data_IF_932995569964
#
_entry.id   IF_932995569964
#
_cell.length_a   1.000
_cell.length_b   1.000
_cell.length_c   1.000
_cell.angle_alpha   90.00
_cell.angle_beta   90.00
_cell.angle_gamma   90.00
#
_symmetry.space_group_name_H-M   'P 1'
#
loop_
_entity.id
_entity.type
_entity.pdbx_description
1 polymer ?
#
# COMPACT_ATOMS: atom_id res chain seq x y z
N UNK A 1 27.88 14.98 -25.47
CA UNK A 1 26.65 14.92 -24.20
C UNK A 1 25.72 13.89 -23.59
N UNK A 2 26.77 14.18 -22.66
CA UNK A 2 25.96 13.29 -21.50
C UNK A 2 24.53 13.55 -20.96
N UNK A 3 23.62 12.50 -21.89
CA UNK A 3 22.32 12.10 -21.08
C UNK A 3 22.69 11.83 -19.59
N UNK A 4 22.52 12.31 -18.58
CA UNK A 4 22.70 11.68 -17.31
C UNK A 4 21.51 11.32 -17.02
N UNK A 5 21.85 9.82 -17.02
CA UNK A 5 20.35 8.92 -16.45
C UNK A 5 20.83 9.14 -15.18
N UNK A 6 19.55 9.30 -14.61
CA UNK A 6 19.33 9.07 -12.94
C UNK A 6 19.37 7.44 -12.32
N UNK A 7 20.33 7.62 -11.41
CA UNK A 7 20.78 6.26 -11.04
C UNK A 7 19.64 5.90 -10.75
N UNK A 8 19.42 4.16 -10.86
CA UNK A 8 17.82 2.97 -10.61
C UNK A 8 17.83 3.14 -9.28
N UNK A 9 16.35 3.54 -8.61
CA UNK A 9 16.35 3.12 -7.38
C UNK A 9 16.16 1.91 -6.85
N UNK A 10 16.90 1.88 -5.61
CA UNK A 10 17.16 0.27 -5.05
C UNK A 10 15.97 0.38 -3.88
N UNK A 11 16.07 -1.23 -3.13
CA UNK A 11 15.10 -0.68 -2.37
C UNK A 11 15.94 -0.49 -0.95
N UNK A 12 17.53 -0.65 -0.84
CA UNK A 12 18.18 0.20 0.21
C UNK A 12 17.49 1.58 -0.01
N UNK A 13 17.38 2.21 -1.02
CA UNK A 13 17.14 3.98 -1.10
C UNK A 13 15.68 3.89 -0.48
N UNK A 14 14.97 3.25 -0.80
CA UNK A 14 13.57 2.84 -0.08
C UNK A 14 13.54 2.62 1.58
N UNK A 15 14.56 1.84 2.10
CA UNK A 15 14.66 1.96 3.15
C UNK A 15 15.32 2.94 4.00
N UNK A 16 16.19 3.74 3.59
CA UNK A 16 16.53 4.62 3.85
C UNK A 16 15.35 6.04 3.85
N UNK A 17 14.64 5.74 2.84
CA UNK A 17 13.99 6.72 3.16
C UNK A 17 12.65 6.26 4.46
N UNK A 18 12.14 5.68 4.20
CA UNK A 18 11.08 4.64 5.25
C UNK A 18 11.03 4.76 6.10
N UNK A 19 12.21 5.18 7.04
CA UNK A 19 13.04 5.18 8.45
C UNK A 19 13.26 6.61 8.46
N UNK A 20 13.05 7.32 7.66
CA UNK A 20 13.49 9.08 7.79
C UNK A 20 11.96 9.37 8.58
N UNK A 21 12.15 10.96 8.88
CA UNK A 21 11.32 11.63 9.23
C UNK A 21 9.68 12.15 8.35
N UNK A 22 8.62 11.71 8.84
CA UNK A 22 7.94 12.15 8.08
C UNK A 22 7.32 13.41 7.44
N UNK A 23 7.40 13.68 6.29
CA UNK A 23 7.51 14.76 5.30
C UNK A 23 6.58 15.76 5.66
N UNK A 24 6.41 16.85 5.25
CA UNK A 24 5.22 18.15 5.52
C UNK A 24 3.83 17.46 5.83
N UNK A 25 3.32 16.33 4.94
CA UNK A 25 2.34 16.19 4.49
C UNK A 25 1.76 15.30 5.90
N UNK A 26 2.34 15.28 6.86
CA UNK A 26 2.14 14.27 8.09
C UNK A 26 0.92 14.93 8.81
N UNK A 27 -0.31 15.35 8.41
CA UNK A 27 -1.53 15.33 8.84
C UNK A 27 -2.38 14.51 9.18
N UNK A 28 -3.21 14.12 10.73
CA UNK A 28 -3.68 12.80 10.85
C UNK A 28 -4.82 12.63 10.13
N UNK A 29 -5.35 13.74 9.19
CA UNK A 29 -6.63 13.21 8.10
C UNK A 29 -6.05 13.08 6.65
N UNK A 30 -6.07 12.01 6.05
CA UNK A 30 -5.78 11.68 5.21
C UNK A 30 -6.50 11.09 4.29
N UNK A 31 -7.32 11.31 3.47
CA UNK A 31 -8.54 10.92 2.52
C UNK A 31 -8.57 11.67 1.16
N UNK A 32 -9.21 10.78 0.08
CA UNK A 32 -9.63 11.84 -1.15
C UNK A 32 -10.48 12.92 -0.72
N UNK A 33 -11.44 12.62 0.73
CA UNK A 33 -12.41 13.74 0.81
C UNK A 33 -11.53 15.21 1.24
N UNK A 34 -10.45 15.25 1.61
CA UNK A 34 -10.13 16.25 1.75
C UNK A 34 -9.64 17.29 0.58
N UNK A 35 -9.02 16.63 -0.79
CA UNK A 35 -9.25 17.01 -2.22
C UNK A 35 -10.64 16.57 -3.14
N UNK A 36 -11.53 16.20 -2.75
CA UNK A 36 -12.54 16.34 -3.58
C UNK A 36 -14.07 16.35 -2.37
N UNK A 37 -14.63 17.36 -2.61
CA UNK A 37 -15.77 17.70 -1.62
C UNK A 37 -16.79 16.94 -1.60
N UNK A 38 -17.32 16.40 -3.58
CA UNK A 38 -17.90 15.72 -3.88
C UNK A 38 -17.91 14.30 -3.28
N UNK A 39 -17.08 13.95 -3.21
CA UNK A 39 -16.78 12.49 -2.65
C UNK A 39 -17.56 12.48 -0.69
N UNK A 40 -16.58 13.80 -0.37
CA UNK A 40 -17.32 13.98 1.06
C UNK A 40 -18.76 13.62 2.05
N UNK A 41 -19.38 14.11 0.94
CA UNK A 41 -20.51 13.63 0.84
C UNK A 41 -21.11 12.57 0.81
N UNK A 42 -20.36 11.80 0.18
CA UNK A 42 -21.16 10.16 -0.22
C UNK A 42 -20.06 9.35 0.99
N UNK A 43 -19.18 9.96 1.40
CA UNK A 43 -18.31 8.83 2.40
C UNK A 43 -18.76 9.22 4.01
N UNK A 44 -19.61 10.55 4.32
CA UNK A 44 -20.01 10.99 5.56
C UNK A 44 -21.15 9.86 6.29
N UNK A 45 -21.87 9.15 5.03
CA UNK A 45 -22.96 8.11 5.17
C UNK A 45 -22.64 6.72 5.62
N UNK A 46 -21.44 6.32 5.03
CA UNK A 46 -20.91 5.11 4.78
C UNK A 46 -19.81 4.49 6.16
N UNK A 47 -20.39 3.37 6.38
CA UNK A 47 -20.09 2.86 7.52
C UNK A 47 -18.36 2.70 6.79
N UNK A 48 -17.30 3.47 8.29
CA UNK A 48 -16.13 2.99 7.61
C UNK A 48 -15.73 1.68 8.40
N UNK A 49 -14.90 0.97 7.34
CA UNK A 49 -14.12 -0.30 7.68
C UNK A 49 -12.71 -0.12 7.35
N UNK A 50 -12.25 -0.77 9.18
CA UNK A 50 -10.96 -0.81 8.78
C UNK A 50 -10.23 -1.59 7.76
N UNK A 51 -9.13 -1.40 7.32
CA UNK A 51 -8.51 -2.02 6.40
C UNK A 51 -7.28 -2.19 6.20
N UNK A 52 -6.15 -3.03 5.56
CA UNK A 52 -4.77 -2.67 6.11
C UNK A 52 -4.45 -3.19 4.07
N UNK A 53 -3.25 -2.32 3.75
CA UNK A 53 -2.59 -2.13 2.57
C UNK A 53 -1.53 -2.63 3.03
N UNK A 54 -0.63 -3.45 1.95
CA UNK A 54 0.66 -3.53 2.07
C UNK A 54 1.45 -2.98 0.37
N UNK A 55 2.42 -2.30 0.92
CA UNK A 55 3.17 -1.15 -0.44
C UNK A 55 4.35 -2.40 -0.57
N UNK A 56 4.33 -3.30 -1.59
CA UNK A 56 5.47 -3.99 -1.61
C UNK A 56 6.64 -3.80 -2.59
N UNK A 57 7.50 -3.72 -2.03
CA UNK A 57 8.99 -2.81 -2.93
C UNK A 57 9.83 -3.89 -2.93
N UNK A 58 9.67 -4.63 -4.08
CA UNK A 58 10.72 -5.96 -4.72
C UNK A 58 12.60 -5.48 -4.53
N UNK A 59 12.74 -5.84 -3.93
CA UNK A 59 14.66 -6.00 -3.72
C UNK A 59 15.03 -7.02 -5.26
N UNK A 60 14.85 -6.62 -6.18
CA UNK A 60 15.50 -6.62 -7.18
C UNK A 60 17.43 -6.40 -7.62
N UNK A 61 17.94 -6.78 -8.12
CA UNK A 61 19.41 -6.64 -7.62
C UNK A 61 19.57 -5.43 -9.09
N UNK A 62 19.86 -4.11 -8.21
CA UNK A 62 19.94 -2.85 -8.95
C UNK A 62 19.12 -2.05 -9.56
N UNK A 63 17.42 -2.48 -8.78
CA UNK A 63 16.86 -2.07 -8.87
C UNK A 63 15.60 -2.44 -8.34
N UNK A 64 14.56 -1.32 -7.35
CA UNK A 64 13.60 -1.68 -7.17
C UNK A 64 12.26 -1.73 -7.77
N UNK A 65 11.51 -2.76 -7.55
CA UNK A 65 10.30 -2.70 -8.58
C UNK A 65 8.95 -2.84 -7.26
N UNK A 66 7.77 -2.18 -7.27
CA UNK A 66 6.39 -1.77 -6.38
C UNK A 66 5.66 -3.38 -7.27
N UNK A 67 5.10 -4.16 -6.39
CA UNK A 67 4.13 -4.98 -6.75
C UNK A 67 2.68 -4.58 -6.85
N UNK A 68 1.83 -5.03 -7.50
CA UNK A 68 0.52 -4.81 -7.80
C UNK A 68 -0.67 -5.73 -8.40
N UNK A 69 -1.64 -5.91 -7.62
CA UNK A 69 -2.36 -6.83 -8.25
C UNK A 69 -3.45 -6.49 -9.16
N UNK A 70 -4.20 -6.88 -9.71
CA UNK A 70 -4.79 -6.66 -10.69
C UNK A 70 -6.37 -7.42 -10.24
N UNK A 71 -7.26 -7.32 -10.32
CA UNK A 71 -8.14 -7.53 -10.04
C UNK A 71 -8.97 -8.63 -10.93
N UNK A 72 -8.97 -9.52 -11.08
CA UNK A 72 -9.81 -10.39 -12.39
C UNK A 72 -11.31 -10.09 -13.01
N UNK A 73 -11.14 -9.55 -14.40
CA UNK A 73 -12.40 -9.44 -14.72
C UNK A 73 -13.65 -10.21 -14.67
N UNK A 74 -13.48 -11.11 -14.07
CA UNK A 74 -15.05 -12.10 -13.71
C UNK A 74 -15.89 -11.79 -12.50
N UNK A 75 -15.31 -10.91 -11.60
CA UNK A 75 -15.98 -10.21 -10.47
C UNK A 75 -16.96 -9.18 -11.33
N UNK A 76 -17.65 -8.96 -10.32
CA UNK A 76 -19.03 -8.12 -10.69
C UNK A 76 -18.84 -6.82 -10.21
N UNK A 77 -17.95 -6.74 -9.14
CA UNK A 77 -17.45 -5.27 -8.27
C UNK A 77 -15.60 -5.43 -8.93
N UNK A 78 -15.58 -3.59 -9.21
CA UNK A 78 -13.87 -3.60 -8.83
C UNK A 78 -12.80 -4.35 -10.10
N UNK A 79 -13.67 -5.01 -11.08
CA UNK A 79 -13.21 -5.93 -12.10
C UNK A 79 -12.00 -4.68 -12.66
N UNK A 80 -10.72 -6.03 -13.15
CA UNK A 80 -9.79 -5.37 -13.70
C UNK A 80 -9.18 -4.47 -12.94
N UNK A 81 -9.27 -3.32 -11.94
CA UNK A 81 -9.10 -2.40 -11.02
C UNK A 81 -7.36 -2.83 -10.23
N UNK A 82 -6.70 -1.87 -10.67
CA UNK A 82 -5.20 -2.03 -10.23
C UNK A 82 -5.34 -1.73 -8.60
N UNK A 83 -4.36 -2.65 -7.74
CA UNK A 83 -4.55 -1.86 -6.12
C UNK A 83 -3.25 -2.85 -5.56
N UNK A 84 -2.90 -2.51 -4.44
CA UNK A 84 -1.80 -2.83 -3.69
C UNK A 84 -2.71 -4.37 -2.94
N UNK A 85 -2.17 -5.43 -2.22
CA UNK A 85 -2.21 -6.27 -1.93
C UNK A 85 -3.03 -5.97 -0.27
N UNK A 86 -3.73 -5.99 -0.36
CA UNK A 86 -4.49 -5.72 1.26
C UNK A 86 -6.37 -6.27 1.16
N UNK A 87 -6.92 -5.66 2.74
CA UNK A 87 -8.13 -6.15 2.56
C UNK A 87 -8.73 -5.46 3.81
N UNK A 88 -9.96 -6.01 4.53
CA UNK A 88 -10.13 -5.74 5.91
C UNK A 88 -9.58 -6.30 6.86
N UNK A 89 -9.21 -5.68 7.89
CA UNK A 89 -8.88 -6.21 8.97
C UNK A 89 -10.11 -7.03 9.92
N UNK A 90 -9.99 -8.47 10.17
CA UNK A 90 -10.20 -9.62 11.16
C UNK A 90 -10.31 -8.92 12.60
N UNK A 91 -10.77 -9.61 13.14
CA UNK A 91 -10.89 -9.43 14.51
C UNK A 91 -10.09 -10.40 14.96
N UNK A 92 -9.31 -11.66 14.70
CA UNK A 92 -8.50 -12.20 14.64
C UNK A 92 -6.93 -11.87 14.09
N UNK A 93 -6.95 -10.62 13.88
CA UNK A 93 -5.68 -9.96 13.23
C UNK A 93 -4.95 -9.42 14.43
N UNK A 94 -4.09 -9.61 14.86
CA UNK A 94 -3.40 -9.03 16.27
C UNK A 94 -3.07 -7.31 15.44
N UNK A 95 -2.67 -7.03 14.68
CA UNK A 95 -1.96 -6.00 13.86
C UNK A 95 -2.43 -5.51 12.68
N UNK A 96 -2.96 -4.36 12.71
CA UNK A 96 -3.02 -3.50 10.86
C UNK A 96 -2.06 -4.75 9.82
N UNK A 97 -0.55 -4.39 10.46
CA UNK A 97 0.32 -5.31 9.46
C UNK A 97 0.07 -7.10 9.43
N UNK A 98 -0.40 -7.36 10.44
CA UNK A 98 -0.81 -8.97 10.42
C UNK A 98 -1.89 -9.25 9.74
N UNK A 99 -2.73 -8.18 8.86
CA UNK A 99 -3.96 -8.42 8.52
C UNK A 99 -3.53 -8.05 6.81
N UNK A 100 -2.68 -7.22 6.44
CA UNK A 100 -1.97 -6.76 5.23
C UNK A 100 -1.30 -7.89 5.28
N UNK A 101 -0.52 -8.80 5.70
CA UNK A 101 0.46 -9.83 5.73
C UNK A 101 -0.77 -11.10 5.29
N UNK A 102 -1.68 -11.42 5.84
CA UNK A 102 -2.63 -12.82 5.96
C UNK A 102 -3.09 -12.02 4.54
N UNK A 103 -3.82 -11.25 4.29
CA UNK A 103 -4.52 -10.92 2.67
C UNK A 103 -3.57 -11.01 1.90
N UNK A 104 -2.02 -10.28 1.53
CA UNK A 104 -1.11 -10.81 0.84
C UNK A 104 -1.10 -11.86 0.00
N UNK A 105 -0.84 -13.05 1.54
CA UNK A 105 -0.67 -14.51 1.66
C UNK A 105 -1.92 -14.69 0.71
N UNK A 106 -2.93 -14.67 0.99
CA UNK A 106 -4.15 -15.28 0.32
C UNK A 106 -4.49 -14.70 -0.89
N UNK A 107 -3.93 -13.75 -1.63
CA UNK A 107 -4.16 -13.14 -2.84
C UNK A 107 -3.13 -13.05 -3.36
N UNK A 108 -2.23 -13.38 -3.15
CA UNK A 108 -0.67 -13.55 -4.34
C UNK A 108 0.17 -14.52 -3.82
N UNK A 109 0.18 -15.43 -2.59
CA UNK A 109 0.63 -16.43 -1.80
C UNK A 109 1.76 -16.01 -1.97
N UNK A 110 2.12 -14.97 -1.41
CA UNK A 110 3.56 -14.42 -0.57
C UNK A 110 3.80 -14.60 0.67
N UNK A 111 3.98 -15.29 1.61
CA UNK A 111 4.17 -15.58 2.76
C UNK A 111 5.30 -14.61 3.54
N UNK A 112 4.34 -14.19 4.27
CA UNK A 112 5.09 -13.20 5.59
C UNK A 112 6.91 -13.48 5.92
N UNK A 113 7.21 -15.11 5.42
CA UNK A 113 8.56 -14.77 5.79
C UNK A 113 9.13 -14.51 4.77
N UNK A 114 9.38 -13.31 3.96
CA UNK A 114 9.68 -12.97 2.75
C UNK A 114 9.35 -11.86 2.43
N UNK A 115 9.10 -11.40 3.48
CA UNK A 115 8.18 -9.74 3.72
C UNK A 115 9.34 -9.22 4.90
N UNK A 116 9.57 -7.92 4.88
CA UNK A 116 10.52 -7.48 5.89
C UNK A 116 9.50 -5.51 5.61
N UNK A 117 8.72 -5.79 6.98
CA UNK A 117 7.96 -4.15 7.04
C UNK A 117 8.68 -3.27 7.23
N UNK A 118 9.05 -2.42 6.64
CA UNK A 118 10.54 -1.57 7.21
C UNK A 118 9.56 -0.25 7.36
N UNK A 119 8.36 -0.11 7.46
CA UNK A 119 7.48 1.19 8.22
C UNK A 119 5.76 1.25 7.71
N UNK A 120 5.80 2.34 8.21
CA UNK A 120 3.84 2.23 8.28
C UNK A 120 3.41 3.91 7.62
N UNK A 121 3.06 4.30 6.67
CA UNK A 121 2.27 5.18 6.13
C UNK A 121 1.32 5.59 7.10
N UNK A 122 1.01 7.01 7.03
CA UNK A 122 -0.11 7.42 7.72
C UNK A 122 -1.18 6.71 7.48
N UNK A 123 -2.85 6.43 8.12
CA UNK A 123 -3.54 6.17 7.51
C UNK A 123 -4.45 7.55 7.06
N UNK A 124 -5.30 6.12 5.47
CA UNK A 124 -6.02 7.06 4.73
C UNK A 124 -7.06 7.12 4.92
#
# INVERSE_FOLDING_TARGET
MDASVAAPFTAEDFRLRAAGERGPYASDDHGDHLWNPEIADLIIGAPLRDAAVLVPVVDHPGEATVLLTKRTDRLRSHSGQVAFPGGRIDPTDATPEDAALRETMEEIGLPASRIDIVGRMPDY
#
